data_IF_859728608660
#
_entry.id   IF_859728608660
#
_cell.length_a   1.000
_cell.length_b   1.000
_cell.length_c   1.000
_cell.angle_alpha   90.00
_cell.angle_beta   90.00
_cell.angle_gamma   90.00
#
_symmetry.space_group_name_H-M   'P 1'
#
loop_
_entity.id
_entity.type
_entity.pdbx_description
1 polymer ?
#
# COMPACT_ATOMS: atom_id res chain seq x y z
N UNK A 1 -12.00 7.64 -1.20
CA UNK A 1 -10.74 7.35 -0.21
C UNK A 1 -10.23 8.56 -0.02
N UNK A 2 -10.28 8.56 1.24
CA UNK A 2 -10.12 9.48 2.47
C UNK A 2 -8.92 9.80 1.79
N UNK A 3 -8.53 11.17 2.33
CA UNK A 3 -7.73 12.48 1.49
C UNK A 3 -6.09 12.26 2.22
N UNK A 4 -5.88 11.30 1.00
CA UNK A 4 -4.41 11.04 1.38
C UNK A 4 -3.81 11.78 0.13
N UNK A 5 -2.53 12.75 0.27
CA UNK A 5 -1.85 13.62 -0.43
C UNK A 5 -0.77 13.09 -1.37
N UNK A 6 -0.45 11.47 -1.55
CA UNK A 6 -0.28 11.11 -2.69
C UNK A 6 -1.40 11.20 -3.97
N UNK A 7 -2.60 11.67 -3.63
CA UNK A 7 -3.49 12.34 -4.70
C UNK A 7 -2.94 13.28 -5.41
N UNK A 8 -2.22 14.57 -4.99
CA UNK A 8 -1.52 15.70 -5.88
C UNK A 8 -0.13 15.08 -6.63
N UNK A 9 0.28 13.68 -6.13
CA UNK A 9 0.81 13.37 -7.55
C UNK A 9 0.16 12.69 -8.73
N UNK A 10 -0.75 12.17 -8.22
CA UNK A 10 -1.34 10.98 -9.53
C UNK A 10 -2.34 11.94 -10.32
N UNK A 11 -2.53 13.58 -9.55
CA UNK A 11 -2.93 14.81 -10.59
C UNK A 11 -1.90 15.24 -11.64
N UNK A 12 -0.53 15.01 -11.80
CA UNK A 12 -0.07 15.59 -12.32
C UNK A 12 1.10 14.35 -13.10
N UNK A 13 1.38 13.20 -12.81
CA UNK A 13 1.93 11.96 -13.32
C UNK A 13 0.54 10.68 -13.33
N UNK A 14 0.68 9.52 -14.45
CA UNK A 14 -0.04 8.84 -14.55
C UNK A 14 1.07 7.94 -13.40
N UNK A 15 -0.01 7.29 -12.60
CA UNK A 15 0.72 6.33 -11.46
C UNK A 15 -0.97 5.87 -10.46
N UNK A 16 -0.62 5.09 -9.57
CA UNK A 16 -1.90 4.00 -8.86
C UNK A 16 -1.43 3.95 -7.29
N UNK A 17 -2.36 4.24 -6.72
CA UNK A 17 -2.46 3.69 -5.11
C UNK A 17 -3.14 2.63 -5.14
N UNK A 18 -2.86 1.36 -4.35
CA UNK A 18 -3.25 -0.11 -3.96
C UNK A 18 -3.43 -0.06 -2.27
N UNK A 19 -4.44 -1.02 -1.53
CA UNK A 19 -4.59 -1.47 -0.81
C UNK A 19 -3.14 -2.84 -0.29
N UNK A 20 -2.15 -2.62 0.26
CA UNK A 20 -1.69 -4.13 0.97
C UNK A 20 -2.80 -4.55 2.38
N UNK A 21 -2.81 -5.94 2.20
CA UNK A 21 -3.65 -6.74 3.25
C UNK A 21 -2.81 -7.02 3.63
N UNK A 22 -2.93 -6.31 5.17
CA UNK A 22 -2.26 -6.41 6.70
C UNK A 22 -2.41 -7.16 7.85
N UNK A 23 -4.06 -7.87 7.69
CA UNK A 23 -4.71 -9.10 7.90
C UNK A 23 -4.50 -8.36 9.39
N UNK A 24 -5.32 -7.12 9.79
CA UNK A 24 -5.84 -6.50 11.12
C UNK A 24 -7.10 -6.48 11.40
N UNK A 25 -7.79 -7.10 12.46
CA UNK A 25 -9.07 -7.21 12.73
C UNK A 25 -9.58 -5.35 12.60
N UNK A 26 -8.51 -4.69 13.25
CA UNK A 26 -8.63 -3.07 13.50
C UNK A 26 -8.58 -2.25 12.35
N UNK A 27 -9.01 -1.34 11.88
CA UNK A 27 -8.87 0.12 11.08
C UNK A 27 -7.75 0.69 11.44
N UNK A 28 -7.15 1.41 10.25
CA UNK A 28 -6.10 2.60 10.61
C UNK A 28 -7.04 3.59 11.90
N UNK A 29 -6.57 4.36 12.52
CA UNK A 29 -6.49 5.54 13.55
C UNK A 29 -7.30 4.40 14.95
N UNK A 30 -7.50 3.44 14.55
CA UNK A 30 -7.47 2.43 15.88
C UNK A 30 -6.55 2.09 16.78
N UNK A 31 -6.76 2.49 18.40
CA UNK A 31 -5.66 2.08 19.40
C UNK A 31 -5.14 0.62 19.34
N UNK A 32 -5.68 -0.08 18.72
CA UNK A 32 -5.47 -1.93 18.76
C UNK A 32 -5.36 -2.37 16.92
N UNK A 33 -4.68 -1.31 16.84
CA UNK A 33 -4.03 -1.76 15.25
C UNK A 33 -2.95 -2.50 15.20
N UNK A 34 -3.01 -3.46 14.55
CA UNK A 34 -2.06 -4.31 14.90
C UNK A 34 -1.47 -5.44 13.60
N UNK A 35 -1.01 -5.07 12.63
CA UNK A 35 -0.55 -5.13 11.20
C UNK A 35 0.00 -6.28 10.91
N UNK A 36 -0.23 -7.67 10.29
CA UNK A 36 1.08 -8.76 10.53
C UNK A 36 1.92 -8.63 9.77
N UNK A 37 3.55 -8.85 10.24
CA UNK A 37 4.34 -8.38 9.47
C UNK A 37 4.97 -9.39 8.49
N UNK A 38 4.36 -10.29 8.19
CA UNK A 38 4.14 -10.95 6.93
C UNK A 38 4.21 -10.57 5.46
N UNK A 39 3.19 -9.59 5.69
CA UNK A 39 3.24 -8.26 4.69
C UNK A 39 4.10 -7.97 4.24
N UNK A 40 5.12 -7.39 4.86
CA UNK A 40 6.28 -6.71 4.52
C UNK A 40 7.31 -7.65 3.49
N UNK A 41 7.37 -8.41 3.49
CA UNK A 41 8.43 -9.51 3.00
C UNK A 41 7.47 -9.88 1.50
N UNK A 42 6.21 -9.87 1.42
CA UNK A 42 5.44 -10.16 0.35
C UNK A 42 5.24 -8.44 -0.33
N UNK A 43 5.42 -7.70 0.25
CA UNK A 43 5.27 -6.72 -0.67
C UNK A 43 6.19 -5.92 -1.29
N UNK A 44 7.36 -6.28 -0.54
CA UNK A 44 8.98 -6.40 -1.38
C UNK A 44 8.80 -7.20 -2.65
N UNK A 45 8.35 -8.68 -2.20
CA UNK A 45 8.14 -9.22 -3.80
C UNK A 45 7.46 -8.94 -4.54
N UNK A 46 6.37 -8.73 -4.46
CA UNK A 46 4.85 -8.03 -5.24
C UNK A 46 5.75 -6.86 -6.28
N UNK A 47 6.38 -6.08 -5.50
CA UNK A 47 6.00 -4.36 -6.00
C UNK A 47 7.94 -4.67 -6.78
N UNK A 48 8.81 -4.77 -6.27
CA UNK A 48 9.83 -5.44 -7.07
C UNK A 48 9.64 -6.28 -8.17
N UNK A 49 8.88 -7.50 -8.11
CA UNK A 49 8.43 -7.77 -9.50
C UNK A 49 7.90 -6.78 -10.38
N UNK A 50 6.66 -6.27 -9.76
CA UNK A 50 6.18 -5.51 -10.99
C UNK A 50 6.63 -4.20 -11.54
N UNK A 51 7.46 -3.82 -10.94
CA UNK A 51 8.56 -3.11 -11.16
C UNK A 51 9.29 -3.44 -12.15
N UNK A 52 9.97 -4.68 -12.12
CA UNK A 52 10.77 -5.19 -12.52
C UNK A 52 9.85 -5.75 -14.49
N UNK A 53 8.86 -6.04 -14.33
CA UNK A 53 7.86 -6.28 -15.40
C UNK A 53 7.37 -4.87 -16.48
N UNK A 54 7.60 -3.77 -16.03
CA UNK A 54 7.34 -2.64 -16.31
C UNK A 54 8.57 -2.24 -17.52
N UNK A 55 9.25 -3.38 -17.91
CA UNK A 55 10.25 -2.85 -18.95
C UNK A 55 10.13 -2.65 -20.02
#
# INVERSE_FOLDING_TARGET
MTGEDFGYFLEKIPGFMFWLGVDSEYSLHHSKLNPDEAAIPFAIDVLTGYLKSIK
#
